data_IF_711638665536
#
_entry.id   IF_711638665536
#
_cell.length_a   1.000
_cell.length_b   1.000
_cell.length_c   1.000
_cell.angle_alpha   90.00
_cell.angle_beta   90.00
_cell.angle_gamma   90.00
#
_symmetry.space_group_name_H-M   'P 1'
#
loop_
_entity.id
_entity.type
_entity.pdbx_description
1 polymer ?
#
# COMPACT_ATOMS: atom_id res chain seq x y z
N UNK A 1 -33.60 49.05 19.48
CA UNK A 1 -33.95 49.09 18.14
C UNK A 1 -34.73 50.18 17.75
N UNK A 2 -34.55 51.66 17.34
CA UNK A 2 -35.17 52.60 17.40
C UNK A 2 -36.29 52.84 16.13
N UNK A 3 -37.48 53.19 17.29
CA UNK A 3 -38.69 52.97 16.35
C UNK A 3 -38.91 53.98 14.48
N UNK A 4 -37.93 55.03 14.57
CA UNK A 4 -37.38 55.20 13.20
C UNK A 4 -37.09 54.32 12.46
N UNK A 5 -35.69 53.63 12.89
CA UNK A 5 -35.37 52.70 11.42
C UNK A 5 -36.63 51.45 11.48
N UNK A 6 -37.57 51.12 12.17
CA UNK A 6 -38.58 50.44 11.10
C UNK A 6 -39.13 50.65 10.58
N UNK A 7 -39.70 51.75 10.61
CA UNK A 7 -40.68 52.52 10.02
C UNK A 7 -39.95 53.16 8.87
N UNK A 8 -38.73 53.26 8.51
CA UNK A 8 -38.00 53.58 7.15
C UNK A 8 -38.21 52.16 6.65
N UNK A 9 -37.62 51.04 7.23
CA UNK A 9 -37.47 49.91 6.45
C UNK A 9 -38.67 49.09 5.86
N UNK A 10 -40.00 49.31 6.58
CA UNK A 10 -41.22 49.40 6.40
C UNK A 10 -41.95 49.87 4.83
N UNK A 11 -41.26 51.70 4.50
CA UNK A 11 -41.57 52.27 3.48
C UNK A 11 -40.21 51.73 2.80
N UNK A 12 -39.09 51.40 2.79
CA UNK A 12 -38.13 50.59 1.92
C UNK A 12 -39.30 49.67 0.75
N UNK A 13 -39.91 48.97 1.96
CA UNK A 13 -40.55 47.63 1.33
C UNK A 13 -42.22 47.95 0.32
N UNK A 14 -42.61 48.82 1.37
CA UNK A 14 -43.89 49.21 0.27
C UNK A 14 -43.44 49.88 -1.44
N UNK A 15 -42.09 50.96 -0.90
CA UNK A 15 -41.51 51.22 -2.60
C UNK A 15 -41.52 50.35 -3.77
N UNK A 16 -41.19 49.03 -2.99
CA UNK A 16 -40.30 48.24 -3.97
C UNK A 16 -41.96 47.31 -4.16
N UNK A 17 -42.72 47.64 -4.02
CA UNK A 17 -43.86 46.75 -3.72
C UNK A 17 -44.27 45.44 -3.24
N UNK A 18 -43.56 45.33 -2.18
CA UNK A 18 -43.28 44.19 -1.43
C UNK A 18 -44.80 43.72 -0.39
N UNK A 19 -44.83 44.89 -0.15
CA UNK A 19 -46.21 45.01 0.84
C UNK A 19 -46.72 45.74 0.12
N UNK A 20 -48.67 46.03 0.62
CA UNK A 20 -49.45 46.34 0.01
C UNK A 20 -49.54 47.55 0.94
N UNK A 21 -50.54 49.14 0.60
CA UNK A 21 -51.09 49.72 1.09
C UNK A 21 -51.39 49.78 2.29
N UNK A 22 -52.39 48.55 2.39
CA UNK A 22 -53.14 48.63 3.42
C UNK A 22 -52.31 47.49 4.50
N UNK A 23 -51.40 46.94 3.95
CA UNK A 23 -50.82 46.06 5.10
C UNK A 23 -49.89 46.93 6.15
N UNK A 24 -49.24 47.92 5.44
CA UNK A 24 -48.25 49.08 5.36
C UNK A 24 -49.17 50.18 6.50
N UNK A 25 -50.14 50.21 6.52
CA UNK A 25 -50.80 51.39 7.25
C UNK A 25 -51.89 50.72 8.12
N UNK A 26 -52.11 49.67 8.58
CA UNK A 26 -52.04 48.35 9.60
C UNK A 26 -51.22 48.38 10.41
N UNK A 27 -49.67 48.59 10.16
CA UNK A 27 -48.69 48.16 10.78
C UNK A 27 -47.70 49.42 11.42
N UNK A 28 -48.49 50.74 10.82
CA UNK A 28 -47.67 51.97 10.88
C UNK A 28 -48.96 52.55 11.85
N UNK A 29 -50.02 52.21 12.15
CA UNK A 29 -50.97 52.30 12.96
C UNK A 29 -50.74 51.88 14.12
N UNK A 30 -50.10 50.64 14.11
CA UNK A 30 -50.27 49.58 15.58
C UNK A 30 -48.87 50.34 15.77
N UNK A 31 -47.69 50.83 15.46
CA UNK A 31 -46.96 51.29 16.11
C UNK A 31 -47.10 52.62 16.44
N UNK A 32 -48.13 53.47 15.90
CA UNK A 32 -48.26 55.09 16.42
C UNK A 32 -48.85 54.57 17.78
N UNK A 33 -49.74 53.75 18.46
CA UNK A 33 -50.76 53.60 19.07
C UNK A 33 -50.22 53.27 20.47
N UNK A 34 -49.09 52.73 20.34
CA UNK A 34 -47.91 52.25 21.68
C UNK A 34 -47.37 53.28 22.17
N UNK A 35 -47.80 53.75 23.72
CA UNK A 35 -46.77 54.71 24.24
C UNK A 35 -45.30 54.52 24.34
N UNK A 36 -44.58 55.34 24.14
CA UNK A 36 -43.17 55.11 24.26
C UNK A 36 -42.51 54.90 25.83
N UNK A 37 -41.93 53.90 25.94
CA UNK A 37 -41.24 53.49 27.58
C UNK A 37 -40.16 54.48 27.23
N UNK A 38 -39.49 54.85 28.58
CA UNK A 38 -38.79 55.78 28.84
C UNK A 38 -36.87 54.56 29.03
N UNK A 39 -36.04 55.15 28.49
CA UNK A 39 -35.29 54.09 28.59
C UNK A 39 -34.30 54.17 30.19
N UNK A 40 -34.10 53.17 30.64
CA UNK A 40 -33.71 53.11 32.27
C UNK A 40 -32.52 52.21 32.34
N UNK A 41 -31.50 53.05 33.58
CA UNK A 41 -30.31 52.66 32.99
C UNK A 41 -29.78 51.11 33.81
N UNK A 42 -29.30 50.60 32.87
CA UNK A 42 -28.84 48.91 33.34
C UNK A 42 -28.04 48.47 34.62
N UNK A 43 -28.78 47.29 34.96
CA UNK A 43 -28.12 46.40 35.59
C UNK A 43 -28.73 44.80 35.56
N UNK A 44 -27.49 44.35 35.06
CA UNK A 44 -27.48 42.51 35.36
C UNK A 44 -28.46 41.75 35.81
N UNK A 45 -28.64 40.59 34.62
CA UNK A 45 -28.97 39.69 34.23
C UNK A 45 -28.06 38.84 33.88
N UNK A 46 -27.65 37.66 34.40
CA UNK A 46 -26.91 36.49 33.85
C UNK A 46 -27.11 36.23 32.61
N UNK A 47 -25.87 36.04 31.63
CA UNK A 47 -25.98 35.12 30.11
C UNK A 47 -25.90 33.82 29.96
N UNK A 48 -26.66 33.21 29.20
CA UNK A 48 -26.66 32.19 29.00
C UNK A 48 -25.89 32.45 27.55
N UNK A 49 -24.42 32.14 27.38
CA UNK A 49 -23.80 32.73 26.16
C UNK A 49 -22.71 31.52 26.27
N UNK A 50 -22.42 30.23 26.66
CA UNK A 50 -21.77 29.73 27.00
C UNK A 50 -21.07 28.75 26.55
N UNK A 51 -22.60 27.93 26.00
CA UNK A 51 -22.14 26.49 25.14
C UNK A 51 -21.49 27.05 24.23
N UNK A 52 -22.01 27.82 22.98
CA UNK A 52 -21.35 28.05 21.65
C UNK A 52 -19.72 28.52 21.92
N UNK A 53 -19.56 29.06 22.94
CA UNK A 53 -18.37 29.52 22.85
C UNK A 53 -17.23 28.74 24.13
N UNK A 54 -17.49 27.26 24.38
CA UNK A 54 -17.09 26.62 24.83
C UNK A 54 -17.15 25.74 23.98
N UNK A 55 -17.70 25.52 23.31
CA UNK A 55 -18.24 24.06 21.96
C UNK A 55 -16.62 25.16 21.22
N UNK A 56 -16.64 26.28 20.69
CA UNK A 56 -15.55 26.46 19.85
C UNK A 56 -14.53 26.81 20.12
N UNK A 57 -14.55 26.85 21.39
CA UNK A 57 -13.10 26.73 22.45
C UNK A 57 -12.55 25.12 22.44
N UNK A 58 -12.83 24.68 23.06
CA UNK A 58 -12.86 23.22 23.15
C UNK A 58 -12.54 22.52 21.72
N UNK A 59 -12.71 23.09 20.45
CA UNK A 59 -12.82 22.20 19.11
C UNK A 59 -11.28 23.16 18.92
N UNK A 60 -11.10 24.43 19.33
CA UNK A 60 -9.87 25.22 18.96
C UNK A 60 -8.75 24.51 19.72
N UNK A 61 -9.20 24.46 21.42
CA UNK A 61 -8.03 23.61 21.93
C UNK A 61 -7.57 22.09 21.78
N UNK A 62 -8.60 21.40 20.49
CA UNK A 62 -8.60 20.27 20.28
C UNK A 62 -7.70 20.40 18.55
N UNK A 63 -8.20 20.97 18.11
CA UNK A 63 -7.21 22.09 16.93
C UNK A 63 -5.94 22.24 17.14
N UNK A 64 -5.43 23.08 18.65
CA UNK A 64 -4.27 23.62 18.51
C UNK A 64 -3.40 21.99 19.21
N UNK A 65 -3.82 21.20 20.08
CA UNK A 65 -3.04 20.11 20.36
C UNK A 65 -3.17 19.15 19.55
N UNK A 66 -4.24 19.03 18.60
CA UNK A 66 -3.66 18.08 17.31
C UNK A 66 -2.77 18.67 16.34
N UNK A 67 -2.81 19.49 16.28
CA UNK A 67 -1.49 20.70 15.44
C UNK A 67 0.24 20.42 16.20
N UNK A 68 0.16 20.69 17.82
CA UNK A 68 0.68 20.48 18.62
C UNK A 68 1.52 19.11 18.45
N UNK A 69 0.63 17.87 18.49
CA UNK A 69 0.70 16.72 18.46
C UNK A 69 1.48 16.60 17.08
N UNK A 70 1.15 17.18 15.69
CA UNK A 70 1.73 16.91 14.72
C UNK A 70 3.16 17.63 14.59
N UNK A 71 3.85 18.75 14.91
CA UNK A 71 4.31 19.18 15.23
C UNK A 71 5.19 18.58 16.01
N UNK A 72 5.14 18.15 17.04
CA UNK A 72 6.20 17.55 18.01
C UNK A 72 6.41 16.23 17.32
N UNK A 73 5.71 15.50 16.16
CA UNK A 73 5.68 14.04 15.56
C UNK A 73 7.11 14.40 14.44
N UNK A 74 6.37 15.52 13.59
CA UNK A 74 7.27 16.14 12.90
C UNK A 74 8.89 16.38 13.40
N UNK A 75 8.49 16.99 14.28
CA UNK A 75 10.30 17.40 14.77
C UNK A 75 11.04 15.86 15.56
N UNK A 76 10.06 15.14 16.09
CA UNK A 76 10.81 14.13 16.41
C UNK A 76 11.30 13.49 15.42
N UNK A 77 10.47 13.21 14.02
CA UNK A 77 10.95 12.55 12.93
C UNK A 77 12.43 13.05 12.04
N UNK A 78 12.06 14.31 12.11
CA UNK A 78 13.35 15.24 11.75
C UNK A 78 14.63 14.96 13.08
N UNK A 79 14.38 15.13 14.09
CA UNK A 79 15.45 15.17 14.87
C UNK A 79 15.92 13.53 14.72
N UNK A 80 14.93 12.11 14.66
CA UNK A 80 15.24 10.88 14.28
C UNK A 80 16.11 10.81 12.81
N UNK A 81 15.92 11.65 11.85
CA UNK A 81 16.51 11.66 10.81
C UNK A 81 17.86 12.38 10.85
N UNK A 82 17.90 13.91 11.99
CA UNK A 82 19.31 14.60 12.28
C UNK A 82 20.12 13.17 12.78
N UNK A 83 20.03 12.38 13.56
CA UNK A 83 20.57 11.06 14.32
C UNK A 83 21.05 9.99 12.96
N UNK A 84 20.44 9.96 12.01
CA UNK A 84 21.11 9.18 11.09
C UNK A 84 22.27 9.71 10.79
N UNK A 85 23.35 8.57 10.56
CA UNK A 85 24.82 8.93 10.46
C UNK A 85 25.00 8.89 8.49
N UNK A 86 25.19 9.43 7.33
CA UNK A 86 25.40 9.42 6.29
C UNK A 86 27.25 9.27 5.99
N UNK A 87 27.67 8.42 5.37
CA UNK A 87 28.86 8.40 4.72
C UNK A 87 28.66 7.88 2.80
N UNK A 88 29.01 9.18 2.26
CA UNK A 88 29.02 8.75 0.92
C UNK A 88 28.76 9.98 -0.26
N UNK A 89 29.02 10.21 -1.52
CA UNK A 89 29.13 11.22 -2.48
C UNK A 89 27.85 11.35 -3.10
N UNK A 90 27.07 12.67 -2.89
CA UNK A 90 25.41 12.31 -3.78
C UNK A 90 24.37 11.42 -2.69
N UNK A 91 24.39 12.31 -1.58
CA UNK A 91 23.23 11.66 -0.68
C UNK A 91 22.36 13.06 -0.98
N UNK A 92 21.35 13.18 -1.14
CA UNK A 92 20.63 14.19 -0.83
C UNK A 92 19.21 13.68 0.16
N UNK A 93 18.92 14.81 1.37
CA UNK A 93 18.42 14.18 2.26
C UNK A 93 17.20 15.47 2.26
N UNK A 94 16.12 14.97 2.22
CA UNK A 94 14.52 16.08 2.87
C UNK A 94 13.95 15.72 4.10
N UNK A 95 13.28 16.32 4.76
CA UNK A 95 12.42 15.95 5.76
C UNK A 95 11.68 14.68 5.56
N UNK A 96 11.03 14.42 4.02
CA UNK A 96 10.46 13.40 3.86
C UNK A 96 11.11 12.23 2.97
N UNK A 97 12.31 12.53 2.21
CA UNK A 97 13.10 11.98 1.11
C UNK A 97 14.46 11.47 1.02
N UNK A 98 14.81 10.26 1.43
CA UNK A 98 16.18 10.02 1.31
C UNK A 98 16.50 9.66 0.21
N UNK A 99 17.46 10.66 -0.76
CA UNK A 99 18.01 10.12 -2.30
C UNK A 99 19.16 9.76 -2.47
N UNK A 100 19.80 8.21 -2.81
CA UNK A 100 21.40 8.34 -2.92
C UNK A 100 21.77 8.49 -4.47
N UNK A 101 22.35 9.53 -5.21
CA UNK A 101 23.04 9.46 -6.17
C UNK A 101 24.73 9.03 -6.48
N UNK A 102 24.98 7.99 -6.35
CA UNK A 102 26.31 7.55 -6.21
C UNK A 102 26.55 6.50 -5.12
N UNK A 103 27.11 6.32 -4.09
CA UNK A 103 27.55 5.61 -3.38
C UNK A 103 27.40 6.05 -2.20
N UNK A 104 26.11 5.54 -0.93
CA UNK A 104 25.96 6.24 0.30
C UNK A 104 25.47 4.61 1.38
N UNK A 105 26.15 5.00 2.64
CA UNK A 105 25.49 4.05 3.62
C UNK A 105 24.51 5.39 4.53
N UNK A 106 23.19 4.47 4.75
CA UNK A 106 22.46 4.71 5.43
C UNK A 106 21.95 4.39 6.47
N UNK A 107 22.33 4.97 7.51
CA UNK A 107 22.49 3.85 9.39
C UNK A 107 21.45 4.59 9.78
N UNK A 108 20.51 3.71 10.45
CA UNK A 108 19.62 4.20 11.39
C UNK A 108 18.77 2.85 12.00
N UNK A 109 18.07 2.70 12.83
CA UNK A 109 17.59 1.81 13.28
C UNK A 109 16.34 2.13 14.11
N UNK A 110 15.36 2.23 13.67
CA UNK A 110 14.49 2.01 12.07
C UNK A 110 15.16 3.23 11.39
N UNK A 111 15.47 2.61 10.17
CA UNK A 111 15.69 4.26 9.24
C UNK A 111 13.85 4.24 8.90
N UNK A 112 12.86 5.51 9.39
CA UNK A 112 12.01 6.31 8.84
C UNK A 112 12.13 6.98 7.69
N UNK A 113 11.16 7.15 6.26
CA UNK A 113 11.61 7.87 5.80
C UNK A 113 10.30 8.11 4.64
N UNK A 114 9.18 8.93 4.29
CA UNK A 114 8.37 8.63 3.19
C UNK A 114 8.89 8.13 1.87
N UNK A 115 10.09 8.77 0.94
CA UNK A 115 10.38 8.01 0.05
C UNK A 115 11.52 7.62 -0.05
N UNK A 116 11.97 6.48 -0.28
CA UNK A 116 14.03 5.95 -0.24
C UNK A 116 13.73 5.70 -1.96
N UNK A 117 14.69 6.33 -2.15
CA UNK A 117 15.44 6.57 -3.65
C UNK A 117 16.84 5.94 -3.61
N UNK A 118 17.41 5.31 -4.74
CA UNK A 118 18.41 4.35 -4.64
C UNK A 118 18.91 4.61 -6.35
N UNK A 119 19.72 5.18 -6.93
CA UNK A 119 19.76 5.28 -8.22
C UNK A 119 21.75 4.71 -8.77
N UNK A 120 22.33 4.78 -6.97
CA UNK A 120 23.92 3.69 -7.08
C UNK A 120 23.73 2.62 -6.24
N UNK A 121 25.17 2.69 -5.69
CA UNK A 121 25.10 1.70 -4.54
C UNK A 121 24.52 2.03 -3.39
N UNK A 122 23.82 1.69 -2.75
CA UNK A 122 23.47 2.27 -1.46
C UNK A 122 23.63 0.75 -0.25
N UNK A 123 23.88 1.31 1.21
CA UNK A 123 23.56 -0.09 2.05
C UNK A 123 22.80 1.15 2.81
N UNK A 124 22.17 0.07 3.63
CA UNK A 124 20.92 0.70 4.80
C UNK A 124 21.28 -0.39 6.01
N UNK A 125 22.04 0.17 7.18
CA UNK A 125 21.98 -0.63 8.06
C UNK A 125 21.02 -0.39 8.79
N UNK A 126 20.20 -1.32 9.73
CA UNK A 126 18.98 -1.89 10.50
C UNK A 126 17.86 -1.60 9.23
N UNK A 127 16.51 -1.17 9.68
CA UNK A 127 15.58 -1.47 9.33
C UNK A 127 14.54 -0.54 8.65
N UNK A 128 13.86 -0.68 7.23
CA UNK A 128 13.53 0.44 6.86
C UNK A 128 12.22 0.16 6.89
N UNK A 129 11.87 1.50 6.73
CA UNK A 129 10.63 1.58 7.14
C UNK A 129 10.11 2.97 6.48
N UNK A 130 9.16 3.07 4.98
CA UNK A 130 8.89 4.01 3.70
C UNK A 130 7.58 3.66 3.27
N UNK A 131 7.22 4.70 3.09
CA UNK A 131 5.97 4.57 2.18
C UNK A 131 6.34 4.04 0.72
N UNK A 132 7.27 4.65 0.03
CA UNK A 132 7.71 4.26 -1.15
C UNK A 132 9.47 3.54 -1.22
N UNK A 133 9.81 2.60 -1.72
CA UNK A 133 10.97 2.40 -2.16
C UNK A 133 11.83 2.09 -3.52
N UNK A 134 12.51 2.59 -4.09
CA UNK A 134 12.65 2.42 -5.34
C UNK A 134 13.89 2.41 -5.48
N UNK A 135 14.63 1.09 -6.44
CA UNK A 135 15.81 0.76 -6.32
C UNK A 135 16.39 0.82 -7.80
N UNK A 136 17.50 1.84 -8.32
CA UNK A 136 17.57 1.37 -9.74
C UNK A 136 18.68 0.55 -9.95
N UNK A 137 19.75 1.01 -8.68
CA UNK A 137 21.17 0.56 -8.65
C UNK A 137 21.31 -0.61 -7.75
N UNK A 138 22.06 -0.69 -7.34
CA UNK A 138 22.55 -2.09 -5.87
C UNK A 138 22.09 -1.69 -4.63
N UNK A 139 21.56 -1.80 -3.77
CA UNK A 139 21.11 -1.72 -2.51
C UNK A 139 21.40 -2.95 -1.45
N UNK A 140 21.62 -3.14 -0.28
CA UNK A 140 21.93 -3.70 0.87
C UNK A 140 21.40 -3.12 1.68
N UNK A 141 20.22 -4.20 2.16
CA UNK A 141 19.58 -4.26 3.39
C UNK A 141 19.84 -5.06 4.59
N UNK A 142 20.36 -4.48 5.51
CA UNK A 142 21.15 -5.42 6.57
C UNK A 142 19.92 -6.06 7.33
N UNK A 143 18.17 -5.06 7.31
CA UNK A 143 17.37 -5.38 8.40
C UNK A 143 16.10 -5.58 7.57
N UNK A 144 14.91 -5.17 8.38
CA UNK A 144 13.73 -5.92 7.36
C UNK A 144 13.54 -4.80 6.66
N UNK A 145 12.61 -4.66 5.43
CA UNK A 145 12.14 -3.96 4.91
C UNK A 145 10.50 -3.63 5.21
N UNK A 146 10.20 -2.75 5.11
CA UNK A 146 8.54 -2.34 5.69
C UNK A 146 8.06 -1.01 4.65
N UNK A 147 7.31 -1.57 3.37
CA UNK A 147 6.98 -0.56 2.41
C UNK A 147 6.15 -0.65 1.95
N UNK A 148 5.28 0.33 1.64
CA UNK A 148 3.78 -0.13 0.94
C UNK A 148 4.33 -0.23 -0.96
N UNK A 149 4.34 0.66 -1.22
CA UNK A 149 5.34 0.02 -2.58
C UNK A 149 7.06 0.22 -2.77
N UNK A 150 6.85 -1.32 -2.77
CA UNK A 150 8.57 -1.68 -3.30
C UNK A 150 8.47 -1.91 -4.78
N UNK A 151 9.92 -1.13 -5.45
CA UNK A 151 10.20 -0.88 -6.85
C UNK A 151 11.85 -0.97 -7.14
N UNK A 152 12.22 -2.60 -7.07
CA UNK A 152 13.42 -2.56 -8.22
C UNK A 152 13.77 -3.00 -9.34
N UNK A 153 14.55 -2.48 -9.92
CA UNK A 153 15.05 -2.55 -11.37
C UNK A 153 16.48 -3.09 -11.19
N UNK A 154 17.45 -2.68 -10.41
CA UNK A 154 18.72 -2.98 -10.18
C UNK A 154 18.95 -4.28 -9.36
N UNK A 155 19.62 -4.98 -8.46
CA UNK A 155 20.23 -5.73 -7.75
C UNK A 155 20.12 -5.56 -6.03
N UNK A 156 19.57 -6.06 -5.32
CA UNK A 156 18.96 -5.58 -4.28
C UNK A 156 19.25 -7.14 -3.47
N UNK A 157 19.51 -6.98 -2.03
CA UNK A 157 19.51 -7.91 -1.15
C UNK A 157 19.01 -7.30 0.28
N UNK A 158 18.39 -8.13 0.66
CA UNK A 158 17.62 -7.60 1.76
C UNK A 158 17.74 -9.09 2.88
N UNK A 159 18.50 -8.54 3.88
CA UNK A 159 19.05 -10.28 5.00
C UNK A 159 17.86 -10.44 5.98
N UNK A 160 16.94 -9.25 6.09
CA UNK A 160 15.57 -9.71 6.85
C UNK A 160 14.28 -10.13 6.02
N UNK A 161 13.29 -9.71 6.53
CA UNK A 161 11.91 -9.89 5.51
C UNK A 161 11.89 -8.77 4.64
N UNK A 162 11.01 -9.09 3.73
CA UNK A 162 10.51 -7.62 2.50
C UNK A 162 8.72 -7.62 3.42
N UNK A 163 8.05 -6.50 3.57
CA UNK A 163 6.57 -6.93 3.92
C UNK A 163 6.36 -5.26 2.80
N UNK A 164 5.53 -5.68 2.09
CA UNK A 164 4.78 -4.13 1.32
C UNK A 164 3.35 -4.41 1.02
N UNK A 165 3.01 -3.82 0.08
CA UNK A 165 1.39 -4.00 -0.04
C UNK A 165 2.14 -4.49 -1.79
N UNK A 166 3.02 -3.68 -2.20
CA UNK A 166 2.97 -4.25 -3.70
C UNK A 166 4.43 -4.05 -4.14
N UNK A 167 4.65 -5.15 -4.79
CA UNK A 167 6.57 -5.46 -4.94
C UNK A 167 6.55 -5.63 -6.59
N UNK A 168 7.29 -5.04 -6.90
CA UNK A 168 7.65 -4.89 -8.66
C UNK A 168 9.17 -5.07 -8.44
N UNK A 169 9.59 -6.20 -9.10
CA UNK A 169 11.24 -6.74 -9.53
C UNK A 169 11.51 -6.86 -10.96
N UNK A 170 12.03 -6.31 -10.95
CA UNK A 170 12.35 -5.95 -12.99
C UNK A 170 13.98 -6.52 -12.92
N UNK A 171 14.55 -6.69 -11.90
CA UNK A 171 16.11 -6.83 -12.01
C UNK A 171 16.24 -8.15 -10.77
N UNK A 172 17.50 -8.24 -10.46
CA UNK A 172 17.84 -9.37 -9.38
C UNK A 172 17.26 -9.01 -7.90
N UNK A 173 15.93 -9.41 -7.05
CA UNK A 173 15.69 -9.70 -5.53
C UNK A 173 16.32 -10.83 -5.19
N UNK A 174 17.20 -10.68 -3.93
CA UNK A 174 17.43 -11.47 -2.76
C UNK A 174 16.66 -11.38 -1.82
N UNK A 175 15.88 -12.15 -0.91
CA UNK A 175 15.48 -12.12 0.63
C UNK A 175 15.58 -12.89 1.04
N UNK A 176 16.94 -12.89 2.38
CA UNK A 176 17.57 -13.86 3.11
C UNK A 176 15.86 -14.84 3.94
N UNK A 177 15.04 -13.82 4.67
CA UNK A 177 13.86 -14.12 5.41
C UNK A 177 12.30 -14.43 4.17
N UNK A 178 11.62 -14.54 4.83
CA UNK A 178 10.38 -14.12 3.59
C UNK A 178 9.84 -13.01 3.18
N UNK A 179 8.96 -13.02 2.00
CA UNK A 179 7.80 -11.96 1.90
C UNK A 179 6.81 -12.34 1.87
N UNK A 180 6.09 -10.70 2.47
CA UNK A 180 4.78 -10.93 2.61
C UNK A 180 4.70 -9.69 1.50
N UNK A 181 3.54 -9.50 1.00
CA UNK A 181 2.88 -8.48 -0.17
C UNK A 181 1.32 -9.41 -0.29
N UNK A 182 0.94 -8.02 -0.76
CA UNK A 182 -0.70 -8.47 -1.41
C UNK A 182 -0.37 -8.63 -2.93
N UNK A 183 0.50 -7.56 -3.74
CA UNK A 183 0.99 -7.86 -4.88
C UNK A 183 2.97 -7.82 -5.22
N UNK A 184 2.88 -9.32 -5.90
CA UNK A 184 4.32 -9.61 -6.27
C UNK A 184 4.59 -9.62 -7.36
N UNK A 185 5.29 -9.06 -8.37
CA UNK A 185 5.71 -9.06 -9.96
C UNK A 185 7.20 -9.17 -9.72
N UNK A 186 7.56 -10.20 -10.41
CA UNK A 186 9.10 -10.07 -10.58
C UNK A 186 9.09 -10.32 -12.60
N UNK A 187 10.14 -9.78 -12.61
CA UNK A 187 10.31 -10.05 -14.58
C UNK A 187 12.03 -10.21 -14.47
N UNK A 188 12.61 -10.59 -13.81
CA UNK A 188 14.00 -11.28 -13.91
C UNK A 188 14.91 -12.07 -12.76
N UNK A 189 15.31 -11.83 -11.85
CA UNK A 189 15.36 -13.15 -11.15
C UNK A 189 15.07 -12.70 -9.49
N UNK A 190 14.34 -13.68 -8.97
CA UNK A 190 13.26 -13.57 -7.40
C UNK A 190 14.38 -14.92 -6.65
N UNK A 191 15.19 -14.49 -5.67
CA UNK A 191 15.58 -15.49 -4.50
C UNK A 191 14.89 -15.05 -3.02
N UNK A 192 14.49 -16.01 -2.77
CA UNK A 192 13.56 -16.14 -1.24
C UNK A 192 14.07 -17.09 -0.73
N UNK A 193 14.83 -17.40 0.80
CA UNK A 193 15.35 -18.69 1.55
C UNK A 193 14.11 -18.83 2.15
N UNK A 194 13.24 -17.80 3.06
CA UNK A 194 12.01 -18.09 3.43
C UNK A 194 10.83 -18.75 2.53
N UNK A 195 9.74 -18.30 3.26
CA UNK A 195 8.42 -18.73 2.97
C UNK A 195 8.04 -17.01 2.14
N UNK A 196 7.19 -17.07 0.87
CA UNK A 196 6.63 -16.04 0.16
C UNK A 196 4.98 -15.89 0.21
N UNK A 197 4.11 -15.14 1.04
CA UNK A 197 2.70 -14.93 1.22
C UNK A 197 2.15 -13.76 0.38
N UNK A 198 1.39 -14.30 -0.86
CA UNK A 198 0.87 -12.99 -1.55
C UNK A 198 -0.61 -13.34 -1.63
N UNK A 199 -1.25 -12.11 -2.15
CA UNK A 199 -2.65 -12.30 -3.01
C UNK A 199 -2.34 -12.85 -4.16
N UNK A 200 -1.27 -12.05 -4.57
CA UNK A 200 -1.15 -12.32 -6.55
C UNK A 200 0.40 -12.35 -6.14
N UNK A 201 0.75 -13.57 -6.73
CA UNK A 201 2.25 -13.38 -7.07
C UNK A 201 2.69 -13.90 -9.17
N UNK A 202 3.09 -12.93 -9.71
CA UNK A 202 3.25 -12.79 -10.91
C UNK A 202 4.93 -13.00 -11.46
N UNK A 203 5.11 -13.80 -11.99
CA UNK A 203 6.82 -13.95 -12.10
C UNK A 203 7.26 -14.52 -13.50
N UNK A 204 8.06 -13.90 -14.36
CA UNK A 204 8.25 -13.75 -15.50
C UNK A 204 9.85 -13.91 -15.57
N UNK A 205 10.46 -15.52 -16.03
CA UNK A 205 12.01 -15.33 -15.36
C UNK A 205 12.31 -16.45 -14.69
N UNK A 206 13.13 -16.37 -13.73
CA UNK A 206 13.99 -17.84 -12.68
C UNK A 206 13.52 -16.83 -11.23
N UNK A 207 12.90 -17.72 -10.57
CA UNK A 207 12.00 -17.73 -9.42
C UNK A 207 13.09 -19.03 -8.43
N UNK A 208 13.52 -18.87 -7.31
CA UNK A 208 13.97 -19.73 -6.21
C UNK A 208 13.54 -18.91 -5.23
N UNK A 209 11.84 -19.72 -4.37
CA UNK A 209 12.13 -19.97 -3.28
C UNK A 209 12.45 -21.24 -2.31
N UNK A 210 12.87 -20.99 -1.48
CA UNK A 210 13.55 -22.78 -0.80
C UNK A 210 12.28 -23.18 -0.20
N UNK A 211 11.83 -21.96 0.74
CA UNK A 211 10.34 -22.45 1.40
C UNK A 211 9.06 -22.29 0.47
N UNK A 212 8.18 -22.04 0.96
CA UNK A 212 6.86 -22.24 0.33
C UNK A 212 6.46 -20.90 -0.49
N UNK A 213 5.63 -21.00 -1.18
CA UNK A 213 4.90 -20.06 -1.92
C UNK A 213 3.33 -20.01 -1.74
N UNK A 214 2.75 -19.44 -0.76
CA UNK A 214 1.43 -19.22 -0.57
C UNK A 214 0.67 -17.86 -1.48
N UNK A 215 -0.32 -18.21 -2.32
CA UNK A 215 -0.83 -17.32 -2.90
C UNK A 215 -2.20 -17.38 -3.22
N UNK A 216 -3.63 -16.80 -3.30
CA UNK A 216 -4.74 -17.14 -4.31
C UNK A 216 -4.58 -17.64 -5.56
N UNK A 217 -3.84 -16.07 -6.40
CA UNK A 217 -3.38 -16.37 -7.74
C UNK A 217 -2.13 -16.62 -8.07
N UNK A 218 -1.39 -17.78 -8.63
CA UNK A 218 0.01 -17.67 -8.86
C UNK A 218 0.35 -17.78 -10.23
N UNK A 219 1.31 -17.25 -11.02
CA UNK A 219 1.26 -17.08 -12.32
C UNK A 219 2.45 -17.11 -12.49
N UNK A 220 3.63 -18.04 -12.97
CA UNK A 220 4.97 -18.37 -13.59
C UNK A 220 4.94 -18.40 -15.04
N UNK A 221 5.72 -17.61 -15.80
CA UNK A 221 6.34 -18.00 -17.00
C UNK A 221 7.51 -18.04 -16.48
N UNK A 222 7.80 -19.20 -17.01
CA UNK A 222 9.45 -19.62 -17.23
C UNK A 222 10.50 -18.97 -18.36
N UNK A 223 11.14 -18.07 -18.20
CA UNK A 223 12.44 -17.53 -18.69
C UNK A 223 13.38 -18.51 -18.11
N UNK A 224 13.70 -19.45 -16.94
CA UNK A 224 14.89 -20.23 -17.04
C UNK A 224 14.14 -21.11 -16.12
N UNK A 225 15.57 -21.61 -15.42
CA UNK A 225 15.07 -22.95 -13.96
C UNK A 225 14.49 -21.80 -12.90
N UNK A 226 13.69 -22.62 -12.39
CA UNK A 226 13.03 -22.49 -11.66
C UNK A 226 12.85 -22.99 -10.80
N UNK A 227 12.63 -23.39 -9.10
CA UNK A 227 12.64 -23.84 -8.35
C UNK A 227 12.11 -23.30 -6.97
N UNK A 228 11.02 -24.15 -6.29
CA UNK A 228 9.96 -23.50 -5.53
C UNK A 228 9.79 -25.15 -4.42
N UNK A 229 9.93 -24.69 -3.03
CA UNK A 229 9.83 -26.13 -2.41
C UNK A 229 8.38 -26.61 -2.22
N UNK A 230 7.44 -25.53 -1.79
CA UNK A 230 5.79 -25.68 -2.38
C UNK A 230 5.16 -24.37 -2.63
N UNK A 231 4.18 -24.85 -3.51
CA UNK A 231 3.12 -24.13 -4.17
C UNK A 231 1.70 -24.83 -3.46
N UNK A 232 1.07 -23.61 -2.50
CA UNK A 232 -0.25 -22.95 -2.64
C UNK A 232 -0.91 -22.45 -2.80
N UNK A 233 -1.50 -22.34 -3.32
CA UNK A 233 -2.76 -21.26 -3.91
C UNK A 233 -4.53 -21.86 -4.53
N UNK A 234 -5.54 -20.78 -4.95
CA UNK A 234 -6.21 -20.88 -5.85
C UNK A 234 -6.27 -21.49 -6.83
N UNK A 235 -5.45 -20.24 -7.55
CA UNK A 235 -5.37 -20.62 -9.28
C UNK A 235 -4.04 -20.63 -9.42
N UNK A 236 -3.30 -22.04 -9.57
CA UNK A 236 -2.16 -22.16 -9.97
C UNK A 236 -1.37 -22.68 -11.80
N UNK A 237 -1.36 -21.46 -12.60
CA UNK A 237 -0.45 -21.56 -13.69
C UNK A 237 0.98 -21.47 -14.02
N UNK A 238 1.68 -22.22 -14.68
CA UNK A 238 2.71 -22.41 -14.81
C UNK A 238 2.97 -22.53 -16.56
N UNK A 239 3.36 -21.84 -17.16
CA UNK A 239 3.41 -21.61 -18.98
C UNK A 239 4.89 -21.39 -18.70
N UNK A 240 5.57 -22.15 -19.82
CA UNK A 240 6.51 -22.65 -20.20
C UNK A 240 7.24 -21.35 -21.44
N UNK A 241 7.61 -20.52 -20.85
CA UNK A 241 7.27 -19.08 -22.32
C UNK A 241 8.51 -19.61 -23.45
N UNK A 242 8.59 -20.41 -24.60
CA UNK A 242 9.20 -20.87 -25.37
C UNK A 242 9.16 -20.26 -26.64
N UNK A 243 9.50 -19.77 -27.17
CA UNK A 243 9.62 -19.44 -28.76
C UNK A 243 11.04 -20.27 -29.41
N UNK A 244 11.27 -20.27 -30.50
CA UNK A 244 12.19 -20.50 -31.93
C UNK A 244 13.64 -20.36 -31.11
N UNK A 245 13.59 -19.67 -30.35
CA UNK A 245 15.09 -19.27 -29.72
C UNK A 245 15.78 -19.41 -28.00
N UNK A 246 14.47 -19.75 -27.02
CA UNK A 246 14.32 -19.43 -26.25
C UNK A 246 14.83 -20.82 -25.29
N UNK A 247 15.76 -20.76 -24.39
CA UNK A 247 16.21 -21.75 -23.76
C UNK A 247 14.42 -22.21 -23.01
N UNK A 248 14.37 -23.50 -22.55
CA UNK A 248 12.94 -23.61 -22.26
C UNK A 248 13.15 -23.57 -20.20
N UNK A 249 12.21 -22.67 -19.71
CA UNK A 249 12.49 -22.84 -18.72
C UNK A 249 12.03 -24.08 -18.21
N UNK A 250 12.17 -24.42 -16.62
CA UNK A 250 11.68 -25.74 -16.21
C UNK A 250 11.51 -25.21 -14.40
N UNK A 251 10.23 -25.72 -14.35
CA UNK A 251 10.11 -25.81 -12.71
C UNK A 251 10.08 -26.67 -12.00
N UNK A 252 11.00 -27.11 -11.25
CA UNK A 252 11.14 -28.17 -9.96
C UNK A 252 10.32 -27.57 -8.23
N UNK A 253 9.15 -28.55 -8.50
CA UNK A 253 8.99 -28.40 -6.84
C UNK A 253 8.37 -29.65 -6.59
N UNK A 254 8.97 -29.67 -4.72
CA UNK A 254 8.19 -30.84 -3.94
C UNK A 254 6.70 -30.98 -3.77
N UNK A 255 5.83 -30.06 -3.65
CA UNK A 255 4.59 -30.00 -3.56
C UNK A 255 3.78 -28.75 -4.13
N UNK A 256 2.27 -29.05 -5.01
CA UNK A 256 1.79 -28.37 -5.38
C UNK A 256 0.45 -28.50 -4.84
N UNK A 257 -0.22 -27.85 -4.79
CA UNK A 257 -1.38 -27.58 -4.03
C UNK A 257 -2.81 -26.66 -4.04
N UNK A 258 -3.67 -26.94 -4.65
CA UNK A 258 -4.50 -25.88 -5.16
C UNK A 258 -6.02 -26.63 -5.57
N UNK A 259 -6.77 -25.56 -5.86
CA UNK A 259 -8.30 -26.08 -7.07
C UNK A 259 -7.76 -26.07 -8.55
N UNK A 260 -7.57 -24.67 -8.58
CA UNK A 260 -7.36 -25.18 -10.36
C UNK A 260 -5.63 -24.98 -10.47
N UNK A 261 -5.36 -25.93 -11.03
CA UNK A 261 -3.67 -26.32 -11.64
C UNK A 261 -3.34 -26.64 -13.14
N UNK A 262 -2.57 -25.75 -13.27
CA UNK A 262 -2.30 -25.56 -15.14
C UNK A 262 -0.78 -25.71 -14.93
N UNK A 263 0.31 -26.93 -15.38
CA UNK A 263 1.57 -27.06 -15.17
C UNK A 263 2.25 -27.26 -16.78
N UNK A 264 2.92 -26.47 -16.88
CA UNK A 264 3.99 -27.00 -18.14
C UNK A 264 5.89 -26.88 -17.52
N UNK A 265 5.88 -27.58 -18.49
CA UNK A 265 7.31 -27.81 -18.06
C UNK A 265 8.06 -27.94 -16.80
N UNK A 266 7.34 -28.65 -15.84
CA UNK A 266 7.09 -28.72 -14.40
C UNK A 266 7.49 -30.02 -13.75
N UNK A 267 8.30 -30.18 -12.84
CA UNK A 267 8.80 -31.78 -12.38
C UNK A 267 8.35 -31.38 -10.95
N UNK A 268 7.47 -31.77 -10.49
CA UNK A 268 6.94 -32.13 -9.17
C UNK A 268 6.88 -33.32 -8.73
N UNK A 269 7.06 -33.44 -7.21
CA UNK A 269 7.08 -34.96 -6.57
C UNK A 269 5.41 -35.34 -6.13
N UNK A 270 4.80 -34.36 -5.81
CA UNK A 270 3.15 -34.31 -5.25
C UNK A 270 2.54 -33.70 -5.67
N UNK A 271 1.68 -33.31 -6.24
CA UNK A 271 0.24 -32.56 -7.44
C UNK A 271 -1.01 -32.40 -6.36
N UNK A 272 -1.77 -32.04 -5.59
CA UNK A 272 -3.30 -31.83 -5.52
C UNK A 272 -4.21 -31.16 -5.78
N UNK A 273 -4.97 -31.05 -6.66
CA UNK A 273 -6.08 -30.08 -6.30
C UNK A 273 -7.82 -30.79 -7.32
N UNK A 274 -8.91 -29.75 -7.25
CA UNK A 274 -9.84 -29.79 -8.09
C UNK A 274 -9.71 -30.26 -9.58
N UNK A 275 -9.02 -29.78 -10.16
CA UNK A 275 -9.16 -29.21 -11.50
C UNK A 275 -7.60 -29.03 -12.26
N UNK A 276 -7.28 -30.38 -12.85
CA UNK A 276 -5.52 -30.32 -12.54
C UNK A 276 -5.32 -30.52 -14.15
N UNK A 277 -4.37 -29.69 -14.76
CA UNK A 277 -4.00 -29.71 -16.16
C UNK A 277 -3.22 -29.92 -16.08
N UNK A 278 -2.14 -30.84 -16.43
CA UNK A 278 -0.96 -31.30 -16.86
C UNK A 278 -0.62 -30.92 -18.07
N UNK A 279 -0.36 -30.44 -18.74
CA UNK A 279 0.03 -29.61 -19.87
C UNK A 279 1.83 -30.20 -20.15
N UNK A 280 2.53 -29.88 -21.62
CA UNK A 280 3.14 -30.58 -22.07
C UNK A 280 4.89 -30.32 -21.50
N UNK A 281 5.69 -31.76 -21.29
CA UNK A 281 6.74 -31.60 -20.29
C UNK A 281 6.87 -31.28 -19.56
N UNK A 282 5.80 -32.49 -18.18
CA UNK A 282 5.51 -32.29 -16.81
C UNK A 282 5.82 -33.73 -16.58
N UNK A 283 6.39 -33.88 -15.42
CA UNK A 283 6.84 -35.11 -15.10
C UNK A 283 6.38 -35.29 -13.49
N UNK A 284 5.61 -36.08 -13.16
CA UNK A 284 4.86 -35.42 -11.83
C UNK A 284 4.77 -37.25 -11.18
N UNK A 285 5.24 -37.11 -10.20
CA UNK A 285 5.78 -38.44 -9.34
C UNK A 285 4.03 -39.34 -8.73
N UNK A 286 3.34 -38.36 -8.19
CA UNK A 286 1.88 -38.38 -7.48
C UNK A 286 1.30 -37.78 -8.02
N UNK A 287 0.10 -37.46 -8.64
CA UNK A 287 -1.36 -36.35 -8.86
C UNK A 287 -2.51 -37.59 -8.02
N UNK A 288 -2.82 -36.65 -7.22
CA UNK A 288 -4.70 -37.08 -6.69
C UNK A 288 -5.29 -34.98 -6.94
N UNK A 289 -6.20 -35.88 -8.28
CA UNK A 289 -6.92 -34.70 -8.89
C UNK A 289 -8.49 -35.09 -9.05
N UNK A 290 -9.68 -34.77 -8.67
CA UNK A 290 -11.12 -34.77 -8.96
C UNK A 290 -11.10 -34.71 -10.52
N UNK A 291 -10.64 -33.70 -11.33
CA UNK A 291 -10.74 -34.15 -12.38
C UNK A 291 -9.40 -34.05 -13.28
N UNK A 292 -8.41 -34.81 -14.08
CA UNK A 292 -7.34 -34.76 -14.47
C UNK A 292 -7.44 -35.01 -16.32
N UNK A 293 -6.27 -33.94 -16.39
CA UNK A 293 -6.39 -34.18 -18.19
C UNK A 293 -4.22 -33.81 -18.23
N UNK A 294 -3.91 -35.09 -19.09
CA UNK A 294 -2.59 -34.70 -19.16
C UNK A 294 -2.24 -35.15 -20.68
N UNK A 295 -1.31 -34.06 -21.00
CA UNK A 295 -0.65 -33.78 -22.19
C UNK A 295 0.10 -35.28 -22.75
N UNK A 296 -0.20 -35.84 -23.97
CA UNK A 296 0.93 -37.02 -24.38
C UNK A 296 2.24 -36.52 -23.95
N UNK A 297 2.79 -35.70 -24.16
CA UNK A 297 4.07 -35.29 -23.53
C UNK A 297 4.80 -35.48 -22.48
N UNK A 298 3.60 -35.71 -21.34
CA UNK A 298 4.25 -35.55 -20.47
C UNK A 298 3.93 -36.87 -19.48
N UNK A 299 4.55 -37.11 -18.19
CA UNK A 299 4.74 -38.40 -17.73
C UNK A 299 3.75 -38.25 -16.11
N UNK A 300 3.27 -38.96 -15.89
CA UNK A 300 2.37 -39.44 -14.20
C UNK A 300 3.17 -40.68 -14.57
N UNK A 301 3.07 -40.73 -12.73
CA UNK A 301 3.50 -42.31 -12.33
C UNK A 301 2.16 -42.82 -11.53
N UNK A 302 1.95 -41.80 -10.56
CA UNK A 302 0.64 -42.83 -10.11
C UNK A 302 -0.30 -41.50 -9.83
N UNK A 303 -1.83 -42.09 -10.21
CA UNK A 303 -2.93 -41.33 -9.93
C UNK A 303 -3.57 -41.97 -9.24
N UNK A 304 -4.19 -40.91 -8.39
CA UNK A 304 -5.29 -41.19 -7.34
C UNK A 304 -6.10 -40.27 -7.49
N UNK A 305 -7.64 -40.69 -7.51
CA UNK A 305 -8.62 -39.84 -7.24
C UNK A 305 -9.99 -39.65 -8.67
N UNK A 306 -8.56 -39.76 -9.21
CA UNK A 306 -9.63 -39.52 -10.89
C UNK A 306 -10.52 -40.91 -11.27
N UNK A 307 -11.77 -40.50 -11.02
CA UNK A 307 -13.45 -41.49 -11.57
C UNK A 307 -13.20 -41.54 -13.26
#
# INVERSE_FOLDING_TARGET
>A
MNRKDILRRLEERLARGEIGEKTYLEIKARYDSEPEEPEEPGRSAEPISDLGATISAAVADATADATRAAGEAARAVGDAMRAMDFSGTGTQLSDEAIKIVGSGVVTGNPVKTVEFRSAGSARVQGSLIAEVARVAGSCNFEGDVHVEEFRSAGSVRIAGNLTAEEVEASGSLQVSGGIRAEGLSSSGSLQVSGDVEAEEFRSSGSVRIDGGLKAEEVHIDLGGTSKIGAIRGEEIRVKATGGFFRIRGELTADRIEGEEIELEATSAAYVKGEDVVIGPHCRIEVVEAGNLRVHQSSEVRERRGAS
#
